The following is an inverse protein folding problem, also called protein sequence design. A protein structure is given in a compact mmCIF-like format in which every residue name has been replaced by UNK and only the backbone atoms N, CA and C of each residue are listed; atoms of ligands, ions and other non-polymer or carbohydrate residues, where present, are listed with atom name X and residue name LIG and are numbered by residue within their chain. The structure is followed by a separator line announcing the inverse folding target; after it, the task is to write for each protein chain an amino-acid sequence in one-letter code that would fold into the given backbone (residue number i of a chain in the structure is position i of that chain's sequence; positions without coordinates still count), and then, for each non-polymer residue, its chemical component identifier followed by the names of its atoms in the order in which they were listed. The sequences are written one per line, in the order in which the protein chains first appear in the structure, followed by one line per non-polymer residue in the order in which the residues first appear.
data_IF_112075846513
#
_entry.id   IF_112075846513
#
_cell.length_a   1.000
_cell.length_b   1.000
_cell.length_c   1.000
_cell.angle_alpha   90.00
_cell.angle_beta   90.00
_cell.angle_gamma   90.00
#
_symmetry.space_group_name_H-M   'P 1'
#
loop_
_entity.id
_entity.type
_entity.pdbx_description
1 polymer ?
#
# COMPACT_ATOMS: atom_id res chain seq x y z
N UNK A 1 -10.02 -21.23 4.07
CA UNK A 1 -9.95 -19.87 4.52
C UNK A 1 -11.62 -19.48 5.01
N UNK A 2 -11.86 -18.28 6.17
CA UNK A 2 -13.57 -18.47 5.74
C UNK A 2 -13.84 -17.13 4.88
N UNK A 3 -14.78 -16.78 4.64
CA UNK A 3 -15.44 -16.26 3.82
C UNK A 3 -14.65 -14.79 4.06
N UNK A 4 -14.63 -14.34 5.39
CA UNK A 4 -14.19 -12.84 5.95
C UNK A 4 -12.58 -13.10 4.94
N UNK A 5 -12.17 -14.00 5.55
CA UNK A 5 -10.28 -14.42 4.92
C UNK A 5 -10.05 -13.95 3.28
N UNK A 6 -11.12 -14.55 2.78
CA UNK A 6 -11.41 -14.54 1.09
C UNK A 6 -11.71 -13.35 0.53
N UNK A 7 -12.52 -12.69 1.11
CA UNK A 7 -13.06 -11.53 0.59
C UNK A 7 -11.55 -9.95 1.23
N UNK A 8 -10.72 -10.42 2.58
CA UNK A 8 -9.52 -9.48 2.57
C UNK A 8 -8.47 -9.46 1.64
N UNK A 9 -8.53 -11.20 1.45
CA UNK A 9 -7.35 -11.50 0.08
C UNK A 9 -7.99 -10.80 -0.95
N UNK A 10 -8.83 -10.94 -1.24
CA UNK A 10 -9.38 -10.33 -2.71
C UNK A 10 -9.16 -8.87 -2.54
N UNK A 11 -9.63 -8.03 -1.82
CA UNK A 11 -9.13 -6.68 -1.56
C UNK A 11 -7.99 -6.18 -1.79
N UNK A 12 -6.73 -6.92 -0.79
CA UNK A 12 -5.46 -6.90 -0.96
C UNK A 12 -5.26 -7.19 -2.37
N UNK A 13 -5.37 -8.02 -2.89
CA UNK A 13 -5.06 -8.49 -4.19
C UNK A 13 -5.11 -7.66 -5.44
N UNK A 14 -6.63 -7.04 -5.40
CA UNK A 14 -6.79 -6.10 -6.06
C UNK A 14 -5.79 -4.67 -5.85
N UNK A 15 -5.58 -4.65 -4.76
CA UNK A 15 -4.52 -3.80 -4.40
C UNK A 15 -3.68 -3.39 -5.33
N UNK A 16 -2.94 -4.85 -4.76
CA UNK A 16 -1.48 -4.81 -5.35
C UNK A 16 -1.40 -5.07 -6.76
N UNK A 17 -2.60 -5.61 -7.61
CA UNK A 17 -2.89 -5.27 -9.70
C UNK A 17 -3.01 -3.66 -9.62
N UNK A 18 -3.88 -2.83 -9.11
CA UNK A 18 -3.78 -1.55 -9.19
C UNK A 18 -2.29 -0.42 -9.15
N UNK A 19 -1.64 -1.10 -7.83
CA UNK A 19 -0.15 -0.24 -7.69
C UNK A 19 0.87 -0.98 -8.54
N UNK A 20 0.86 -2.55 -9.20
CA UNK A 20 1.33 -2.50 -10.10
C UNK A 20 1.62 -1.92 -11.39
N UNK A 21 0.29 -1.73 -11.65
CA UNK A 21 0.08 -0.88 -12.97
C UNK A 21 0.81 1.04 -12.90
N UNK A 22 0.48 1.63 -11.50
CA UNK A 22 0.94 2.44 -10.58
C UNK A 22 1.87 3.26 -11.02
N UNK A 23 3.60 2.03 -10.84
CA UNK A 23 4.50 2.29 -10.58
C UNK A 23 4.70 2.88 -12.70
N UNK A 24 3.72 2.39 -13.47
CA UNK A 24 4.40 3.07 -15.24
C UNK A 24 3.73 4.51 -15.24
N UNK A 25 2.32 4.66 -14.44
CA UNK A 25 1.95 5.92 -14.38
C UNK A 25 2.82 6.71 -13.70
N UNK A 26 3.39 6.58 -12.37
CA UNK A 26 4.27 7.03 -11.55
C UNK A 26 5.39 7.49 -12.55
N UNK A 27 6.08 6.73 -13.22
CA UNK A 27 7.61 7.11 -14.06
C UNK A 27 6.73 7.90 -14.97
N UNK A 28 5.78 7.43 -15.87
CA UNK A 28 5.59 8.59 -16.67
C UNK A 28 4.68 9.91 -16.90
N UNK A 29 4.89 10.09 -15.02
CA UNK A 29 3.91 11.73 -14.62
C UNK A 29 5.26 12.55 -14.87
N UNK A 30 6.56 11.64 -13.94
CA UNK A 30 7.65 12.36 -14.24
C UNK A 30 7.91 13.33 -15.67
N UNK A 31 7.59 13.08 -16.52
CA UNK A 31 8.01 13.38 -17.85
C UNK A 31 6.90 14.96 -18.07
N UNK A 32 6.25 15.14 -17.47
CA UNK A 32 5.56 16.46 -17.52
C UNK A 32 5.42 17.33 -16.19
N UNK A 33 5.80 16.50 -14.77
CA UNK A 33 5.76 17.54 -13.13
C UNK A 33 6.59 16.93 -12.61
N UNK A 34 7.34 17.96 -11.40
CA UNK A 34 7.82 17.27 -10.13
C UNK A 34 7.35 16.42 -9.23
N UNK A 35 8.12 15.66 -8.72
CA UNK A 35 7.75 14.43 -7.86
C UNK A 35 6.85 14.84 -6.78
N UNK A 36 7.11 16.42 -6.16
CA UNK A 36 5.90 16.84 -5.54
C UNK A 36 4.53 17.34 -5.81
N UNK A 37 4.75 17.90 -7.24
CA UNK A 37 3.66 18.44 -7.61
C UNK A 37 2.65 17.13 -8.10
N UNK A 38 3.17 15.86 -8.58
CA UNK A 38 2.05 14.61 -8.83
C UNK A 38 2.03 14.40 -7.85
N UNK A 39 2.58 13.84 -6.45
CA UNK A 39 2.32 13.58 -5.25
C UNK A 39 1.05 14.45 -4.63
N UNK A 40 1.38 16.05 -4.59
CA UNK A 40 0.26 16.65 -4.08
C UNK A 40 -1.38 16.44 -5.08
N UNK A 41 -1.39 16.26 -6.35
CA UNK A 41 -2.19 16.47 -7.14
C UNK A 41 -2.55 15.31 -7.21
N UNK A 42 -1.92 14.09 -7.06
CA UNK A 42 -2.56 12.69 -7.05
C UNK A 42 -3.40 12.28 -5.91
N UNK A 43 -3.06 12.80 -4.69
CA UNK A 43 -2.86 12.76 -3.27
C UNK A 43 -4.67 13.41 -2.66
N UNK A 44 -4.39 14.62 -3.25
CA UNK A 44 -5.76 15.54 -2.63
C UNK A 44 -6.71 15.08 -3.70
N UNK A 45 -6.46 14.56 -5.33
CA UNK A 45 -7.82 14.06 -5.93
C UNK A 45 -8.39 12.55 -5.34
N UNK A 46 -7.43 11.96 -4.71
CA UNK A 46 -7.61 10.57 -4.08
C UNK A 46 -8.50 11.03 -3.10
N UNK A 47 -8.19 11.98 -1.86
CA UNK A 47 -8.94 12.28 -0.76
C UNK A 47 -10.27 12.89 -1.02
N UNK A 48 -10.29 13.84 -2.29
CA UNK A 48 -11.64 14.66 -3.07
C UNK A 48 -12.64 13.12 -3.38
N UNK A 49 -11.90 12.63 -4.19
CA UNK A 49 -13.17 11.67 -4.84
C UNK A 49 -13.36 9.96 -4.19
N UNK A 50 -12.72 10.27 -2.60
CA UNK A 50 -13.53 9.38 -0.96
C UNK A 50 -14.54 10.19 -0.92
N UNK A 51 -14.74 11.11 -0.92
CA UNK A 51 -15.61 12.11 -0.14
C UNK A 51 -17.08 11.97 -0.37
N UNK A 52 -17.52 11.89 -2.03
CA UNK A 52 -18.76 11.06 -2.21
C UNK A 52 -18.69 9.61 -1.95
N UNK A 53 -18.23 9.04 -1.83
CA UNK A 53 -17.69 7.29 -1.53
C UNK A 53 -18.28 7.31 -0.39
N UNK A 54 -17.36 8.10 0.80
CA UNK A 54 -17.87 8.00 2.29
C UNK A 54 -19.65 8.18 2.13
N UNK A 55 -19.89 9.56 1.41
CA UNK A 55 -21.51 9.76 1.92
C UNK A 55 -22.56 8.77 1.48
N UNK A 56 -22.11 7.79 0.52
CA UNK A 56 -22.61 6.73 -0.56
C UNK A 56 -22.82 5.90 0.69
N UNK A 57 -21.60 5.80 1.29
CA UNK A 57 -21.54 3.84 1.90
C UNK A 57 -22.58 4.76 3.52
N UNK A 58 -22.75 5.58 3.84
CA UNK A 58 -23.29 6.31 5.11
C UNK A 58 -25.01 6.03 4.70
N UNK A 59 -25.02 6.32 3.78
CA UNK A 59 -26.59 6.70 3.06
C UNK A 59 -26.98 5.01 3.32
N UNK A 60 -26.51 4.20 2.59
CA UNK A 60 -26.74 2.59 2.38
C UNK A 60 -26.37 1.99 3.78
N UNK A 61 -26.01 2.19 4.84
CA UNK A 61 -25.58 1.72 6.31
C UNK A 61 -27.03 2.32 6.78
N UNK A 62 -27.50 3.58 6.45
CA UNK A 62 -28.45 4.08 7.58
C UNK A 62 -30.00 3.71 6.56
N UNK A 63 -30.09 2.77 5.86
CA UNK A 63 -31.01 2.24 5.18
C UNK A 63 -31.17 0.93 5.67
N UNK A 64 -30.19 -0.14 5.76
CA UNK A 64 -30.30 -1.50 6.18
C UNK A 64 -30.32 -1.40 7.74
N UNK A 65 -29.63 -0.32 8.84
CA UNK A 65 -29.80 -0.33 10.23
C UNK A 65 -31.53 0.11 10.35
N UNK A 66 -32.46 -0.23 9.77
CA UNK A 66 -33.85 -0.19 10.29
C UNK A 66 -33.71 -1.26 11.41
N UNK A 67 -33.08 -2.66 11.46
CA UNK A 67 -33.10 -3.32 12.40
C UNK A 67 -31.93 -3.94 12.67
N UNK A 68 -31.16 -3.55 13.82
CA UNK A 68 -30.27 -4.46 14.45
C UNK A 68 -28.42 -3.36 13.74
N UNK A 69 -28.42 -2.95 15.30
CA UNK A 69 -26.51 -2.05 14.84
C UNK A 69 -25.62 -3.33 14.85
N UNK A 70 -25.05 -3.84 13.81
CA UNK A 70 -24.08 -4.75 13.80
C UNK A 70 -22.85 -4.36 14.37
N UNK A 71 -23.12 -5.25 15.73
CA UNK A 71 -22.00 -4.98 16.96
C UNK A 71 -20.45 -4.71 15.96
N UNK A 72 -20.49 -4.74 15.06
CA UNK A 72 -19.27 -5.00 14.19
C UNK A 72 -18.25 -3.59 13.08
N UNK A 73 -19.35 -2.57 13.07
CA UNK A 73 -18.82 -1.32 12.77
C UNK A 73 -18.29 -0.84 13.74
N UNK A 74 -16.78 -0.35 13.46
CA UNK A 74 -16.34 0.73 14.29
C UNK A 74 -17.08 1.93 14.85
N UNK A 75 -16.76 2.33 16.43
CA UNK A 75 -17.18 3.28 16.80
C UNK A 75 -16.05 4.26 16.26
N UNK A 76 -16.17 4.88 15.33
CA UNK A 76 -15.71 5.71 14.53
C UNK A 76 -15.13 6.89 15.58
N UNK A 77 -14.58 6.74 16.94
CA UNK A 77 -14.31 7.98 18.02
C UNK A 77 -13.31 8.89 17.26
N UNK A 78 -13.93 10.21 17.13
CA UNK A 78 -13.28 11.15 16.65
C UNK A 78 -11.49 11.45 16.90
N UNK A 79 -11.57 11.57 17.65
CA UNK A 79 -10.08 11.59 18.49
C UNK A 79 -8.96 10.64 17.42
N UNK A 80 -9.96 8.68 17.51
CA UNK A 80 -8.88 8.17 17.10
C UNK A 80 -8.80 7.96 15.38
N UNK A 81 -9.86 8.67 14.99
CA UNK A 81 -9.79 9.21 13.55
C UNK A 81 -9.16 9.82 12.98
N UNK A 82 -9.16 11.17 13.62
CA UNK A 82 -7.99 12.24 13.31
C UNK A 82 -6.55 12.51 13.83
N UNK A 83 -6.28 11.48 14.62
CA UNK A 83 -4.98 10.84 15.07
C UNK A 83 -4.35 9.49 14.33
N UNK A 84 -5.36 8.60 14.07
CA UNK A 84 -4.80 7.93 13.03
C UNK A 84 -4.95 8.38 11.61
N UNK A 85 -5.42 9.08 11.20
CA UNK A 85 -5.34 9.83 9.64
C UNK A 85 -4.33 10.70 9.34
N UNK A 86 -4.23 11.58 10.55
CA UNK A 86 -2.83 12.59 10.97
C UNK A 86 -1.36 11.51 10.39
N UNK A 87 -1.57 10.62 11.97
CA UNK A 87 -0.24 9.80 11.63
C UNK A 87 -0.37 8.62 10.26
N UNK A 88 -0.92 8.47 9.75
CA UNK A 88 -1.08 7.67 8.55
C UNK A 88 -0.45 8.54 7.46
N UNK A 89 -1.05 9.41 7.55
CA UNK A 89 -1.14 10.45 6.13
C UNK A 89 0.45 11.52 6.37
N UNK A 90 1.20 11.60 7.36
CA UNK A 90 2.59 11.26 7.74
C UNK A 90 3.27 10.76 6.94
N UNK A 91 2.72 9.83 7.45
CA UNK A 91 4.09 8.25 6.81
C UNK A 91 3.73 8.10 5.62
N UNK A 92 2.51 8.48 5.03
CA UNK A 92 2.15 8.28 3.62
C UNK A 92 2.88 9.49 2.83
N UNK A 93 2.42 10.96 3.40
CA UNK A 93 3.37 11.71 2.70
C UNK A 93 4.90 11.71 2.45
N UNK A 94 5.66 11.19 3.94
CA UNK A 94 7.20 10.36 3.53
C UNK A 94 7.66 9.47 2.66
N UNK A 95 6.97 8.33 2.55
CA UNK A 95 7.42 7.15 2.10
C UNK A 95 7.12 7.48 0.60
N UNK A 96 5.53 8.46 0.51
CA UNK A 96 5.48 8.52 -1.07
C UNK A 96 6.71 9.60 -1.47
N UNK A 97 7.17 10.91 -0.99
CA UNK A 97 8.12 11.62 -1.23
C UNK A 97 9.24 10.87 -1.96
N UNK A 98 9.61 10.17 -0.77
CA UNK A 98 11.27 9.45 -0.81
C UNK A 98 10.83 8.17 -2.44
N UNK A 99 9.70 7.91 -2.42
CA UNK A 99 9.61 6.52 -3.63
C UNK A 99 9.75 8.00 -4.85
N UNK A 100 8.70 8.75 -5.00
CA UNK A 100 8.85 9.42 -6.27
C UNK A 100 9.90 10.34 -6.65
N UNK A 101 10.79 10.92 -5.61
CA UNK A 101 11.96 11.23 -5.99
C UNK A 101 13.22 9.70 -6.15
N UNK A 102 13.18 9.05 -5.54
CA UNK A 102 13.99 7.96 -5.94
C UNK A 102 13.32 7.47 -6.91
N UNK A 103 12.03 7.16 -8.31
CA UNK A 103 12.34 6.78 -9.26
C UNK A 103 12.56 7.60 -10.14
N UNK A 104 13.21 8.74 -10.17
CA UNK A 104 13.95 9.58 -10.85
C UNK A 104 15.37 9.22 -11.23
N UNK A 105 16.11 8.24 -10.15
CA UNK A 105 16.92 8.17 -10.00
C UNK A 105 18.23 6.58 -10.36
N UNK A 106 16.46 5.30 -10.26
CA UNK A 106 16.58 4.47 -10.21
C UNK A 106 15.54 3.73 -11.44
N UNK A 107 15.47 2.61 -11.67
CA UNK A 107 15.02 1.98 -12.92
C UNK A 107 13.56 1.76 -12.22
N UNK A 108 12.20 1.21 -13.06
CA UNK A 108 11.33 1.37 -12.21
C UNK A 108 11.12 -0.46 -11.78
N UNK A 109 12.30 -1.15 -12.25
CA UNK A 109 12.32 -2.16 -11.64
C UNK A 109 12.93 -2.96 -10.38
N UNK A 110 13.83 -1.47 -10.32
CA UNK A 110 14.90 -1.69 -8.94
C UNK A 110 14.18 -0.98 -8.02
N UNK A 111 12.78 -0.10 -8.41
CA UNK A 111 12.13 0.47 -7.24
C UNK A 111 10.74 -0.47 -7.05
N UNK A 112 10.40 -0.93 -8.14
CA UNK A 112 9.89 -2.27 -7.25
C UNK A 112 10.08 -3.17 -6.05
N UNK A 113 11.50 -3.58 -6.84
CA UNK A 113 12.00 -4.90 -6.23
C UNK A 113 12.54 -3.71 -4.44
N UNK A 114 12.48 -3.07 -4.44
CA UNK A 114 13.61 -2.45 -3.21
C UNK A 114 12.47 -2.23 -2.53
N UNK A 115 11.20 -1.39 -2.93
CA UNK A 115 10.30 -0.79 -2.26
C UNK A 115 9.31 -2.08 -1.57
N UNK A 116 9.68 -3.68 -2.27
CA UNK A 116 8.69 -4.68 -1.88
C UNK A 116 9.33 -5.65 -0.43
N UNK A 117 10.93 -5.16 -0.55
CA UNK A 117 11.58 -5.30 1.04
C UNK A 117 10.73 -4.95 1.95
N UNK A 118 9.68 -4.33 2.11
CA UNK A 118 8.94 -4.09 3.03
C UNK A 118 8.58 -5.20 3.87
N UNK A 119 8.14 -6.07 2.89
CA UNK A 119 7.84 -7.70 3.41
C UNK A 119 8.90 -8.45 4.14
N UNK A 120 10.38 -7.50 4.40
CA UNK A 120 10.96 -7.96 5.64
C UNK A 120 10.99 -7.35 6.91
N UNK A 121 10.74 -5.64 6.52
CA UNK A 121 10.85 -5.09 7.33
C UNK A 121 9.44 -5.40 8.45
N UNK A 122 8.27 -4.98 7.94
CA UNK A 122 7.12 -5.56 8.68
C UNK A 122 6.89 -6.64 9.62
N UNK A 123 8.19 -8.08 9.52
CA UNK A 123 7.57 -9.17 10.81
C UNK A 123 8.80 -8.63 11.27
N UNK A 124 9.92 -7.91 11.01
CA UNK A 124 10.82 -7.09 11.58
C UNK A 124 10.19 -6.10 13.01
N UNK A 125 9.37 -4.99 12.59
CA UNK A 125 8.74 -4.36 13.19
C UNK A 125 8.31 -4.71 14.27
N UNK A 126 6.91 -5.94 13.98
CA UNK A 126 6.39 -6.99 14.72
C UNK A 126 7.09 -7.33 15.43
N UNK A 127 7.95 -7.91 15.22
CA UNK A 127 9.05 -8.19 16.98
C UNK A 127 9.43 -7.03 17.66
N UNK A 128 9.60 -6.05 17.55
CA UNK A 128 9.73 -5.02 18.41
C UNK A 128 8.14 -4.26 19.12
N UNK A 129 7.30 -4.85 18.30
CA UNK A 129 5.95 -4.59 19.28
C UNK A 129 5.19 -5.69 19.60
N UNK A 130 6.43 -6.91 20.17
CA UNK A 130 5.96 -8.03 20.97
C UNK A 130 4.95 -8.83 19.98
N UNK A 131 4.79 -8.81 18.70
CA UNK A 131 4.66 -10.38 17.46
C UNK A 131 5.20 -11.11 17.46
N UNK A 132 4.99 -12.39 17.40
CA UNK A 132 5.67 -13.23 16.99
C UNK A 132 5.65 -13.80 15.64
N UNK A 133 6.36 -13.72 14.72
CA UNK A 133 6.06 -14.59 13.66
C UNK A 133 6.44 -15.92 13.45
N UNK A 134 5.77 -17.08 13.14
CA UNK A 134 6.49 -18.40 13.34
C UNK A 134 7.41 -18.52 11.63
N UNK A 135 7.87 -19.64 12.20
CA UNK A 135 9.24 -20.27 11.46
C UNK A 135 8.84 -20.52 9.67
N UNK A 136 7.38 -20.92 9.58
CA UNK A 136 6.57 -20.86 8.15
C UNK A 136 6.47 -19.08 7.32
N UNK A 137 6.24 -17.95 8.67
CA UNK A 137 6.19 -16.76 7.64
C UNK A 137 7.90 -16.23 7.36
N UNK A 138 8.54 -17.09 8.25
CA UNK A 138 10.44 -16.48 7.43
C UNK A 138 10.57 -17.17 6.78
N UNK A 139 9.88 -18.73 6.29
CA UNK A 139 10.12 -18.95 4.95
C UNK A 139 9.61 -18.34 4.12
N UNK A 140 8.45 -18.05 4.13
CA UNK A 140 7.69 -17.38 3.30
C UNK A 140 8.13 -16.37 3.11
N UNK A 141 8.59 -15.26 3.46
CA UNK A 141 8.99 -14.33 3.48
C UNK A 141 10.72 -14.29 2.83
N UNK A 142 11.56 -15.22 3.25
CA UNK A 142 13.25 -15.62 2.25
C UNK A 142 12.11 -15.79 0.92
N UNK A 143 11.63 -16.80 0.72
CA UNK A 143 11.16 -17.16 -0.52
C UNK A 143 10.30 -16.13 -1.63
N UNK A 144 9.72 -14.91 -0.88
CA UNK A 144 9.48 -13.90 -1.72
C UNK A 144 10.35 -12.79 -2.20
N UNK A 145 11.78 -12.80 -0.98
CA UNK A 145 12.94 -12.16 -1.42
C UNK A 145 13.25 -12.57 -2.73
N UNK A 146 13.92 -14.47 -2.55
CA UNK A 146 14.67 -14.42 -3.85
C UNK A 146 13.43 -14.66 -4.95
N UNK A 147 12.31 -14.84 -5.14
CA UNK A 147 11.31 -14.33 -6.44
C UNK A 147 11.68 -12.74 -6.56
N UNK A 148 11.58 -11.80 -5.76
CA UNK A 148 11.73 -10.87 -5.64
C UNK A 148 12.73 -10.63 -6.18
N UNK A 149 13.88 -10.81 -6.25
CA UNK A 149 15.13 -10.75 -6.74
C UNK A 149 15.35 -11.27 -7.80
N UNK A 150 15.47 -12.39 -8.06
CA UNK A 150 14.86 -13.04 -9.77
C UNK A 150 13.92 -12.18 -10.55
N UNK A 151 12.96 -11.24 -10.30
CA UNK A 151 11.96 -10.95 -10.90
C UNK A 151 12.64 -9.70 -11.37
N UNK A 152 13.16 -8.74 -10.37
CA UNK A 152 13.55 -7.20 -10.65
C UNK A 152 15.00 -6.95 -11.09
N UNK A 153 16.05 -7.51 -10.61
CA UNK A 153 17.37 -7.57 -10.65
C UNK A 153 17.98 -8.15 -11.85
N UNK A 154 18.39 -7.44 -12.91
CA UNK A 154 19.15 -7.52 -13.98
C UNK A 154 20.59 -7.01 -13.92
N UNK A 155 21.54 -7.72 -13.99
CA UNK A 155 23.23 -7.24 -13.71
C UNK A 155 23.67 -7.26 -12.22
N UNK A 156 24.64 -6.48 -12.62
CA UNK A 156 25.33 -5.96 -11.08
C UNK A 156 24.72 -5.69 -10.24
N UNK A 157 25.05 -5.77 -9.13
CA UNK A 157 24.26 -4.93 -7.99
C UNK A 157 24.78 -3.75 -7.65
N UNK A 158 24.56 -2.75 -8.17
CA UNK A 158 25.07 -1.56 -7.72
C UNK A 158 23.92 -0.30 -6.73
N UNK A 159 24.07 -0.18 -5.62
CA UNK A 159 23.51 0.80 -5.19
C UNK A 159 23.49 2.31 -5.53
N UNK A 160 22.22 2.75 -6.33
CA UNK A 160 22.31 4.37 -6.47
C UNK A 160 21.96 5.10 -5.49
N UNK A 161 21.91 6.65 -5.59
CA UNK A 161 21.05 7.80 -4.74
C UNK A 161 19.52 7.18 -4.76
N UNK A 162 18.82 6.58 -5.99
CA UNK A 162 17.48 6.76 -6.24
C UNK A 162 17.36 4.89 -5.10
N UNK A 163 17.99 3.92 -5.02
CA UNK A 163 18.08 3.11 -4.86
C UNK A 163 18.09 3.30 -3.13
N UNK A 164 19.06 4.36 -1.88
CA UNK A 164 18.58 4.49 -0.76
C UNK A 164 17.30 4.91 -0.57
N UNK A 165 16.84 6.12 -1.62
CA UNK A 165 15.93 6.83 -1.14
C UNK A 165 14.56 5.63 -1.21
N UNK A 166 14.40 4.87 -2.39
CA UNK A 166 13.25 3.43 -2.17
C UNK A 166 13.60 2.90 -0.94
N UNK A 167 14.57 2.40 -0.50
CA UNK A 167 15.22 1.56 0.55
C UNK A 167 14.46 2.35 1.99
N UNK A 168 14.63 3.55 1.87
CA UNK A 168 13.84 4.41 2.99
C UNK A 168 12.48 4.56 2.75
N UNK A 169 11.96 4.61 1.76
CA UNK A 169 10.59 4.60 1.29
C UNK A 169 10.09 3.11 1.73
N UNK A 170 10.60 2.16 1.54
CA UNK A 170 10.07 0.70 2.17
C UNK A 170 10.03 0.58 3.46
N UNK A 171 10.95 1.27 4.14
CA UNK A 171 10.87 1.20 5.87
C UNK A 171 9.46 1.95 6.40
N UNK A 172 9.26 3.71 5.55
CA UNK A 172 8.24 4.28 6.35
C UNK A 172 7.16 3.33 5.61
N UNK A 173 7.14 2.67 4.83
CA UNK A 173 5.93 2.13 4.43
C UNK A 173 5.54 1.29 5.29
N UNK A 174 6.15 0.19 5.39
CA UNK A 174 6.37 -0.57 6.74
C UNK A 174 5.74 -0.20 7.71
N UNK A 175 6.39 0.92 8.29
CA UNK A 175 5.64 1.97 9.21
C UNK A 175 4.24 1.84 9.27
N UNK A 176 4.23 2.48 8.06
CA UNK A 176 2.98 2.68 7.51
C UNK A 176 1.49 1.70 7.40
N UNK A 177 2.17 0.60 7.26
CA UNK A 177 1.10 -0.67 7.19
C UNK A 177 0.95 -1.07 8.87
N UNK A 178 1.97 -0.58 9.85
CA UNK A 178 1.68 -1.24 11.42
C UNK A 178 0.90 -0.43 11.64
N UNK A 179 1.07 1.15 11.37
CA UNK A 179 -0.17 2.09 12.14
C UNK A 179 -1.20 1.71 11.28
N UNK A 180 -1.98 1.55 10.29
CA UNK A 180 -3.34 1.30 9.59
C UNK A 180 -3.27 -0.06 10.12
N UNK A 181 -2.49 -1.14 10.71
CA UNK A 181 -3.65 -2.07 11.50
C UNK A 181 -3.69 -1.79 13.06
N UNK A 182 -3.19 -1.20 13.42
CA UNK A 182 -3.51 -0.75 15.01
C UNK A 182 -4.73 0.21 14.83
N UNK A 183 -5.03 1.28 14.10
CA UNK A 183 -6.56 2.39 13.95
C UNK A 183 -7.24 1.48 12.92
N UNK A 184 -7.20 0.43 12.21
CA UNK A 184 -8.58 0.25 11.38
C UNK A 184 -9.57 -0.99 11.87
N UNK A 185 -8.90 -1.56 13.13
CA UNK A 185 -10.02 -1.73 14.06
C UNK A 185 -10.88 -0.83 14.82
N UNK A 186 -10.54 0.18 14.92
CA UNK A 186 -11.14 1.48 15.67
C UNK A 186 -12.14 2.24 15.07
N UNK A 187 -11.50 2.85 13.39
CA UNK A 187 -12.13 3.52 12.72
C UNK A 187 -12.56 2.65 11.18
N UNK A 188 -13.45 4.20 10.78
CA UNK A 188 -14.09 3.88 9.16
C UNK A 188 -12.45 3.60 8.50
N UNK A 189 -12.21 2.36 7.56
CA UNK A 189 -11.27 2.34 6.62
C UNK A 189 -11.27 3.63 5.64
N UNK A 190 -12.96 3.55 5.24
CA UNK A 190 -12.36 4.81 4.19
C UNK A 190 -12.34 5.90 4.67
N UNK A 191 -12.98 6.56 5.85
CA UNK A 191 -12.47 7.88 6.44
C UNK A 191 -11.06 7.96 6.95
N UNK A 192 -10.37 7.02 7.29
CA UNK A 192 -9.09 6.85 7.75
C UNK A 192 -8.57 7.29 6.10
N UNK A 193 -8.92 6.54 5.38
CA UNK A 193 -7.86 6.69 3.73
C UNK A 193 -8.69 8.17 3.63
N UNK A 194 -9.63 8.87 3.79
CA UNK A 194 -9.57 10.03 2.62
C UNK A 194 -9.11 11.15 3.68
N UNK A 195 -8.74 11.13 5.32
CA UNK A 195 -8.19 11.87 6.07
C UNK A 195 -6.81 11.95 5.89
N UNK A 196 -5.83 10.65 5.20
CA UNK A 196 -4.25 10.40 5.40
C UNK A 196 -4.33 10.72 3.95
N UNK A 197 -5.01 11.18 2.54
CA UNK A 197 -4.70 11.29 1.76
C UNK A 197 -4.75 13.29 1.94
N UNK A 198 -5.88 13.11 1.83
CA UNK A 198 -6.31 14.95 2.04
C UNK A 198 -4.73 15.36 2.57
N UNK A 199 -4.62 15.25 4.21
CA UNK A 199 -3.19 15.62 5.09
C UNK A 199 -2.02 15.49 4.14
N UNK A 200 -1.68 14.42 3.54
CA UNK A 200 -0.47 13.93 2.88
C UNK A 200 -0.46 14.88 1.48
N UNK A 201 -1.66 14.74 0.98
CA UNK A 201 -1.56 15.71 -0.33
C UNK A 201 -1.54 17.53 0.39
N UNK A 202 -1.77 17.83 1.36
CA UNK A 202 -1.36 19.12 1.90
C UNK A 202 0.08 19.36 2.07
N UNK A 203 0.71 18.43 2.63
CA UNK A 203 1.95 18.43 2.97
C UNK A 203 2.97 18.49 1.48
N UNK A 204 2.59 17.85 0.82
CA UNK A 204 2.90 17.14 -0.91
C UNK A 204 3.06 18.85 -1.27
N UNK A 205 2.12 19.75 -1.03
CA UNK A 205 1.60 21.03 -1.79
C UNK A 205 2.88 22.14 -0.90
N UNK A 206 2.92 22.13 0.13
CA UNK A 206 4.30 22.37 0.57
C UNK A 206 5.52 22.64 0.24
N UNK A 207 5.48 21.37 -0.01
CA UNK A 207 6.91 20.68 -0.73
C UNK A 207 6.98 21.33 -2.23
N UNK A 208 5.80 21.25 -2.72
CA UNK A 208 5.65 21.69 -4.26
C UNK A 208 5.81 22.68 -4.10
N UNK A 209 5.54 23.86 -3.84
CA UNK A 209 5.83 25.47 -3.81
C UNK A 209 6.89 26.16 -3.10
N UNK A 210 7.51 25.41 -2.49
CA UNK A 210 9.20 25.51 -1.92
C UNK A 210 10.19 24.64 -2.82
N UNK A 211 10.16 24.07 -3.80
CA UNK A 211 10.68 22.90 -4.10
C UNK A 211 10.28 23.21 -5.93
N UNK A 212 9.47 23.48 -6.41
CA UNK A 212 9.22 23.31 -7.80
C UNK A 212 8.10 24.20 -7.86
N UNK A 213 8.62 24.29 -9.94
CA UNK A 213 7.17 25.62 -10.39
C UNK A 213 6.08 25.01 -10.77
N UNK A 214 5.05 24.75 -10.57
CA UNK A 214 4.11 24.37 -11.04
C UNK A 214 3.47 24.86 -11.91
N UNK A 215 2.82 23.92 -12.97
CA UNK A 215 2.53 24.70 -14.27
C UNK A 215 1.28 23.88 -14.60
N UNK A 216 -0.07 24.56 -14.98
CA UNK A 216 -1.04 23.66 -15.17
C UNK A 216 -1.56 23.56 -16.22
N UNK A 217 -0.48 23.74 -17.28
CA UNK A 217 -0.09 23.05 -18.68
C UNK A 217 0.53 21.97 -18.49
N UNK A 218 1.59 21.42 -17.56
CA UNK A 218 2.00 20.42 -17.17
C UNK A 218 1.40 19.78 -16.45
N UNK A 219 0.90 19.63 -15.76
CA UNK A 219 -0.35 19.07 -14.86
C UNK A 219 -1.25 18.44 -15.63
N UNK A 220 -2.04 19.49 -16.48
CA UNK A 220 -3.28 19.01 -17.58
C UNK A 220 -2.22 17.66 -19.19
N UNK A 221 -0.97 18.29 -18.96
CA UNK A 221 -0.54 17.37 -19.78
C UNK A 221 -0.48 16.13 -19.33
N UNK A 222 -0.46 15.96 -18.10
CA UNK A 222 -0.22 14.49 -17.16
C UNK A 222 -1.48 13.73 -16.85
N UNK A 223 -2.76 14.41 -16.86
CA UNK A 223 -3.77 14.18 -16.76
C UNK A 223 -3.85 12.98 -15.63
N UNK A 224 -3.21 11.82 -17.20
CA UNK A 224 -3.88 10.48 -17.60
C UNK A 224 -3.36 9.60 -16.24
N UNK A 225 -1.60 9.57 -16.07
CA UNK A 225 -1.08 9.10 -15.00
C UNK A 225 -1.50 9.59 -13.70
N UNK A 226 -1.67 11.00 -13.46
CA UNK A 226 -2.44 12.13 -12.11
C UNK A 226 -3.88 10.90 -11.85
N UNK A 227 -4.52 11.29 -12.85
CA UNK A 227 -6.25 10.71 -12.60
C UNK A 227 -5.76 8.85 -12.50
N UNK A 228 -5.18 8.04 -13.16
CA UNK A 228 -4.81 6.31 -12.54
C UNK A 228 -4.27 6.65 -11.29
N UNK A 229 -3.05 7.19 -10.93
CA UNK A 229 -2.72 7.53 -9.93
C UNK A 229 -3.59 7.96 -8.20
N UNK A 230 -4.57 9.19 -8.60
CA UNK A 230 -5.40 9.55 -7.67
C UNK A 230 -6.63 8.99 -7.58
N UNK A 231 -7.50 8.28 -8.78
CA UNK A 231 -8.52 7.70 -8.18
C UNK A 231 -8.15 6.33 -7.89
N UNK A 232 -7.29 5.86 -9.02
CA UNK A 232 -7.29 4.10 -9.18
C UNK A 232 -6.61 3.72 -7.75
N UNK A 233 -4.83 4.19 -7.69
CA UNK A 233 -4.36 3.91 -6.51
C UNK A 233 -4.79 4.96 -5.15
N UNK A 234 -4.35 5.75 -5.30
CA UNK A 234 -4.68 6.75 -4.20
C UNK A 234 -6.43 6.13 -3.48
N UNK A 235 -7.35 7.03 -4.25
CA UNK A 235 -9.19 6.75 -4.18
C UNK A 235 -8.95 4.93 -3.63
N UNK A 236 -9.03 4.16 -4.29
CA UNK A 236 -9.62 2.76 -4.55
C UNK A 236 -8.57 2.03 -3.81
N UNK A 237 -7.25 1.91 -4.35
CA UNK A 237 -6.50 0.61 -4.10
C UNK A 237 -6.13 0.70 -2.31
N UNK A 238 -5.60 1.91 -1.90
CA UNK A 238 -5.27 2.36 -0.50
C UNK A 238 -6.82 1.92 0.17
N UNK A 239 -7.50 2.30 -0.10
CA UNK A 239 -8.71 1.90 0.96
C UNK A 239 -9.03 0.53 0.82
N UNK A 240 -8.42 0.10 -0.22
CA UNK A 240 -9.02 -1.44 -0.72
C UNK A 240 -7.70 -2.82 0.64
N UNK A 241 -6.78 -1.94 0.45
CA UNK A 241 -5.90 -2.19 1.99
C UNK A 241 -5.96 -2.21 2.48
N UNK A 242 -6.55 -0.62 3.07
CA UNK A 242 -7.28 -0.65 4.97
C UNK A 242 -8.08 -1.38 5.28
N UNK A 243 -8.99 -1.52 4.00
CA UNK A 243 -10.26 -2.58 4.43
C UNK A 243 -10.07 -4.21 4.64
N UNK A 244 -9.07 -4.46 3.58
CA UNK A 244 -8.61 -5.60 3.81
C UNK A 244 -7.60 -5.78 4.38
N UNK A 245 -7.02 -5.08 5.31
CA UNK A 245 -5.70 -5.40 6.16
C UNK A 245 -6.48 -5.48 7.85
N UNK A 246 -7.85 -5.40 7.96
CA UNK A 246 -8.47 -5.07 9.21
C UNK A 246 -8.51 -6.74 9.50
N UNK A 247 -7.88 -6.80 10.03
CA UNK A 247 -8.07 -8.37 11.11
C UNK A 247 -7.31 -9.65 10.36
N UNK A 248 -6.41 -8.69 9.17
CA UNK A 248 -5.33 -9.52 8.65
C UNK A 248 -4.45 -9.55 8.98
N UNK A 249 -3.27 -10.32 9.36
CA UNK A 249 -2.16 -10.36 10.10
C UNK A 249 -1.04 -9.31 9.08
N UNK A 250 -0.21 -8.29 10.10
CA UNK A 250 0.02 -7.26 8.66
C UNK A 250 1.67 -7.84 8.07
N UNK A 251 1.96 -9.07 8.26
CA UNK A 251 2.89 -9.45 7.38
C UNK A 251 2.50 -10.59 6.53
N UNK A 252 1.20 -10.95 6.48
CA UNK A 252 0.35 -11.77 5.74
C UNK A 252 -0.20 -10.88 4.48
N UNK A 253 -0.61 -9.47 4.83
CA UNK A 253 -1.16 -7.99 4.12
C UNK A 253 0.35 -7.86 3.38
N UNK A 254 1.65 -8.07 3.88
CA UNK A 254 2.83 -7.21 3.04
C UNK A 254 3.23 -7.88 2.06
N UNK A 255 3.33 -9.87 2.06
CA UNK A 255 3.10 -10.25 1.43
C UNK A 255 1.86 -10.12 0.18
N UNK A 256 0.76 -10.37 0.92
CA UNK A 256 0.04 -10.46 -0.53
C UNK A 256 0.23 -9.22 -1.65
N UNK A 257 0.22 -7.76 -0.77
CA UNK A 257 0.76 -6.82 -0.97
C UNK A 257 1.45 -6.70 -2.47
N UNK A 258 3.13 -7.59 -1.96
CA UNK A 258 4.40 -7.47 -2.40
C UNK A 258 3.89 -7.74 -4.38
N UNK A 259 2.87 -8.49 -4.31
CA UNK A 259 2.30 -9.11 -5.59
C UNK A 259 2.23 -8.21 -6.75
N UNK A 260 2.57 -6.20 -5.91
CA UNK A 260 2.39 -5.48 -6.95
C UNK A 260 3.63 -5.16 -8.32
N UNK A 261 4.92 -6.33 -7.68
CA UNK A 261 6.02 -6.04 -8.13
C UNK A 261 5.75 -6.86 -9.34
N UNK A 262 5.16 -7.99 -9.31
CA UNK A 262 4.43 -9.16 -10.00
C UNK A 262 3.91 -8.65 -11.47
N UNK A 263 3.02 -7.97 -10.82
CA UNK A 263 2.08 -7.42 -11.29
C UNK A 263 2.42 -6.32 -12.53
N UNK A 264 3.58 -5.60 -11.69
CA UNK A 264 4.13 -4.45 -12.92
C UNK A 264 5.17 -4.90 -13.94
N UNK A 265 5.66 -6.46 -13.65
CA UNK A 265 6.70 -7.00 -14.77
C UNK A 265 5.70 -7.89 -15.54
N UNK A 266 3.94 -8.17 -15.21
CA UNK A 266 3.38 -8.79 -16.10
C UNK A 266 2.59 -7.30 -16.97
N UNK A 267 2.25 -6.00 -16.20
CA UNK A 267 1.88 -5.01 -16.77
C UNK A 267 2.81 -4.35 -18.19
N UNK A 268 4.62 -4.52 -17.69
CA UNK A 268 5.72 -4.20 -18.48
C UNK A 268 5.49 -5.29 -19.84
N UNK A 269 5.24 -6.07 -19.59
CA UNK A 269 5.20 -7.64 -20.59
C UNK A 269 3.99 -7.37 -21.74
N UNK A 270 2.92 -6.78 -21.17
CA UNK A 270 1.25 -6.70 -21.89
C UNK A 270 1.24 -5.70 -22.43
N UNK A 271 1.63 -4.70 -21.94
CA UNK A 271 1.15 -3.16 -22.23
C UNK A 271 2.61 -2.53 -23.23
N UNK A 272 3.86 -2.91 -22.84
CA UNK A 272 4.84 -2.28 -23.12
C UNK A 272 5.46 -3.53 -24.25
N UNK A 273 5.11 -4.82 -24.30
CA UNK A 273 5.87 -5.68 -25.30
C UNK A 273 6.89 -6.37 -24.98
N UNK A 274 7.21 -6.12 -23.41
CA UNK A 274 8.58 -6.64 -23.07
C UNK A 274 8.48 -7.94 -23.09
N UNK A 275 9.76 -8.75 -23.33
CA UNK A 275 9.74 -10.34 -23.27
C UNK A 275 9.86 -10.54 -21.93
N UNK A 276 9.14 -11.42 -21.52
CA UNK A 276 9.40 -12.37 -19.78
C UNK A 276 10.55 -13.09 -20.19
N UNK A 277 11.39 -13.12 -19.36
CA UNK A 277 12.65 -14.31 -19.50
C UNK A 277 12.15 -15.35 -18.51
N UNK A 278 12.70 -16.46 -18.64
CA UNK A 278 12.38 -17.43 -17.95
C UNK A 278 12.91 -17.27 -16.52
N UNK A 279 13.81 -16.43 -15.79
CA UNK A 279 14.29 -16.31 -14.65
C UNK A 279 13.01 -15.25 -13.92
N UNK A 280 12.70 -14.36 -14.99
CA UNK A 280 11.50 -13.32 -14.13
C UNK A 280 10.09 -14.63 -13.97
N UNK A 281 9.78 -15.67 -14.85
CA UNK A 281 8.91 -16.58 -14.64
C UNK A 281 8.80 -17.00 -13.69
N UNK A 282 10.49 -17.68 -13.06
CA UNK A 282 10.88 -18.49 -11.90
C UNK A 282 10.04 -17.18 -10.47
N UNK A 283 10.57 -16.31 -10.95
CA UNK A 283 10.53 -15.43 -10.29
C UNK A 283 8.75 -14.74 -9.61
N UNK A 284 7.99 -14.89 -10.26
CA UNK A 284 6.36 -14.79 -10.21
C UNK A 284 5.96 -16.05 -9.49
N UNK A 285 6.52 -17.13 -9.93
CA UNK A 285 6.44 -18.82 -9.27
C UNK A 285 6.28 -18.46 -7.63
N UNK A 286 7.78 -18.24 -7.56
CA UNK A 286 8.30 -18.37 -6.36
C UNK A 286 7.40 -17.16 -5.39
N UNK A 287 7.17 -15.98 -5.77
CA UNK A 287 6.29 -14.98 -5.23
C UNK A 287 4.77 -15.88 -4.45
N UNK A 288 4.25 -16.24 -5.62
CA UNK A 288 2.93 -17.15 -6.28
C UNK A 288 3.14 -18.14 -4.84
N UNK A 289 4.19 -19.02 -4.46
CA UNK A 289 4.09 -20.25 -3.96
C UNK A 289 4.40 -19.69 -2.27
N UNK A 290 5.29 -18.66 -2.15
CA UNK A 290 5.18 -18.22 -0.82
C UNK A 290 3.78 -17.40 -0.05
N UNK A 291 3.49 -16.59 -1.22
CA UNK A 291 1.73 -16.09 -0.13
C UNK A 291 1.02 -17.62 -0.19
N UNK A 292 1.16 -18.54 -0.72
CA UNK A 292 0.01 -19.82 -0.64
C UNK A 292 0.34 -20.37 0.59
N UNK A 293 1.87 -20.79 0.96
CA UNK A 293 2.50 -21.01 1.93
C UNK A 293 2.13 -20.24 2.90
N UNK A 294 2.37 -18.93 3.06
CA UNK A 294 2.02 -17.81 4.27
C UNK A 294 0.84 -18.78 4.90
N UNK A 295 -0.76 -18.40 3.79
CA UNK A 295 -2.23 -19.10 4.27
C UNK A 295 -2.49 -20.19 4.41
N UNK A 296 -1.99 -21.37 3.72
CA UNK A 296 -2.01 -22.96 4.07
C UNK A 296 -2.97 -22.90 5.45
N UNK A 297 -2.20 -22.43 6.58
CA UNK A 297 -2.51 -22.84 7.64
C UNK A 297 -2.27 -21.14 8.78
N UNK A 298 -2.82 -20.55 8.63
CA UNK A 298 -2.77 -19.12 9.52
C UNK A 298 -2.91 -19.96 10.88
N UNK A 299 -1.59 -19.43 11.52
CA UNK A 299 -1.61 -19.93 13.29
C UNK A 299 -2.74 -19.21 13.77
N UNK A 300 -3.90 -19.91 14.57
CA UNK A 300 -4.85 -19.07 15.46
C UNK A 300 -4.61 -17.98 15.84
N UNK A 301 -4.43 -16.58 15.66
CA UNK A 301 -4.34 -15.38 16.71
C UNK A 301 -5.14 -15.91 17.70
N UNK A 302 -4.47 -16.13 18.79
CA UNK A 302 -4.70 -16.31 19.70
C UNK A 302 -5.54 -14.97 20.54
N UNK A 303 -6.46 -15.11 20.63
CA UNK A 303 -7.68 -14.24 21.22
C UNK A 303 -7.01 -13.98 22.38
N UNK A 304 -6.61 -12.62 22.56
CA UNK A 304 -6.22 -12.27 23.74
C UNK A 304 -7.91 -12.50 24.60
N UNK A 305 -7.76 -13.47 25.38
CA UNK A 305 -8.97 -13.68 26.57
C UNK A 305 -9.06 -12.06 27.08
N UNK A 306 -10.39 -11.53 26.93
CA UNK A 306 -10.83 -10.32 27.43
C UNK A 306 -11.36 -10.74 28.74
N UNK A 307 -11.37 -11.36 29.35
CA UNK A 307 -11.44 -12.51 31.13
C UNK A 307 -10.02 -11.86 31.84
N UNK A 308 -10.48 -10.48 32.41
CA UNK A 308 -10.04 -9.92 33.20
C UNK A 308 -10.01 -8.80 33.90
N UNK A 309 -11.36 -8.35 33.51
CA UNK A 309 -12.05 -7.55 34.48
C UNK A 309 -14.07 -8.43 34.54
N UNK A 310 -14.00 -9.13 35.16
CA UNK A 310 -15.35 -9.36 35.86
C UNK A 310 -14.73 -10.47 37.35
N UNK A 311 -14.21 -9.35 38.21
CA UNK A 311 -14.09 -10.49 39.54
C UNK A 311 -13.50 -8.97 40.86
#
# INVERSE_FOLDING_TARGET
MTAKQSKNFLLLFIAAIIWGVAFVAQSAGMDYVGPFTFNAVRSLLGGVVLIPCIFLLNRTNKKETGTSANENTPKDAPKDLIIGGLACGFLMFVFTSLQQVGIMYTTVAKAGFITALYIIMVPILGIFLKRKAGLKIWISVSISVVGLYLLCMKGSFSISKGDFLILLCSLTFAMHIMVVDHFTVKVSGTKLSCIQFLFAGCLSCVLMFLFEEPHWSSIFAAWLPIAYAGILSCGVAYTFQIIGQRGTDPTITSLILSLESVISVLAGWVLLGQKLSSREMTGCILMFAAIILAQVNPSPLKKKKTDLLMN
#
